data_IF_781633316010
#
_entry.id   IF_781633316010
#
_cell.length_a   1.000
_cell.length_b   1.000
_cell.length_c   1.000
_cell.angle_alpha   90.00
_cell.angle_beta   90.00
_cell.angle_gamma   90.00
#
_symmetry.space_group_name_H-M   'P 1'
#
loop_
_entity.id
_entity.type
_entity.pdbx_description
1 polymer ?
#
# COMPACT_ATOMS: atom_id res chain seq x y z
N UNK A 1 15.66 -24.47 13.57
CA UNK A 1 16.10 -24.44 15.08
C UNK A 1 14.71 -24.81 15.29
N UNK A 2 14.33 -26.42 16.64
CA UNK A 2 13.16 -26.50 17.06
C UNK A 2 12.82 -25.99 18.44
N UNK A 3 13.42 -24.66 18.75
CA UNK A 3 13.34 -23.85 19.90
C UNK A 3 12.93 -22.53 19.38
N UNK A 4 12.53 -21.95 18.36
CA UNK A 4 12.03 -20.80 18.36
C UNK A 4 11.63 -20.49 16.69
N UNK A 5 10.24 -20.05 16.61
CA UNK A 5 9.75 -19.55 15.20
C UNK A 5 11.01 -18.21 15.19
N UNK A 6 11.84 -18.43 14.52
CA UNK A 6 12.57 -17.43 13.38
C UNK A 6 11.52 -17.25 12.39
N UNK A 7 10.70 -16.20 12.62
CA UNK A 7 9.34 -15.84 11.93
C UNK A 7 9.99 -14.70 10.64
N UNK A 8 11.05 -14.68 10.46
CA UNK A 8 11.98 -14.19 9.61
C UNK A 8 13.26 -14.42 8.60
N UNK A 9 13.20 -14.49 7.22
CA UNK A 9 14.21 -14.63 6.59
C UNK A 9 14.91 -13.05 6.42
N UNK A 10 16.46 -13.45 7.03
CA UNK A 10 17.14 -11.96 6.47
C UNK A 10 18.42 -12.81 5.72
N UNK A 11 18.77 -11.99 4.97
CA UNK A 11 19.50 -11.68 4.00
C UNK A 11 20.60 -10.83 4.43
N UNK A 12 21.93 -10.97 4.72
CA UNK A 12 22.58 -9.96 5.35
C UNK A 12 23.60 -9.30 4.29
N UNK A 13 24.11 -7.80 4.51
CA UNK A 13 24.44 -7.08 3.37
C UNK A 13 26.36 -7.45 3.29
N UNK A 14 26.51 -7.77 5.07
CA UNK A 14 27.80 -7.58 4.85
C UNK A 14 28.13 -8.62 6.57
N UNK A 15 29.37 -8.93 6.70
CA UNK A 15 29.79 -9.49 7.75
C UNK A 15 30.49 -8.66 8.97
N UNK A 16 29.73 -8.11 9.82
CA UNK A 16 29.86 -7.26 10.51
C UNK A 16 29.09 -7.72 12.35
N UNK A 17 30.31 -7.90 13.21
CA UNK A 17 29.82 -8.35 14.81
C UNK A 17 29.26 -7.14 15.60
N UNK A 18 28.67 -5.91 15.05
CA UNK A 18 28.56 -5.00 15.80
C UNK A 18 27.27 -4.55 15.43
N UNK A 19 26.67 -4.58 14.19
CA UNK A 19 25.53 -4.24 13.40
C UNK A 19 24.91 -5.02 12.36
N UNK A 20 23.83 -5.58 12.49
CA UNK A 20 23.24 -6.40 11.45
C UNK A 20 22.57 -5.66 10.80
N UNK A 21 23.26 -5.48 9.58
CA UNK A 21 23.00 -4.87 8.40
C UNK A 21 22.28 -5.68 7.34
N UNK A 22 20.80 -5.42 7.39
CA UNK A 22 19.99 -6.80 6.61
C UNK A 22 20.13 -6.02 5.08
N UNK A 23 20.30 -7.00 4.21
CA UNK A 23 19.63 -6.17 2.76
C UNK A 23 17.90 -6.17 2.68
N UNK A 24 17.72 -7.69 3.17
CA UNK A 24 16.13 -8.02 3.01
C UNK A 24 15.91 -8.61 4.56
N UNK A 25 14.51 -8.24 4.67
CA UNK A 25 13.91 -8.88 5.83
C UNK A 25 12.36 -9.72 5.15
N UNK A 26 12.37 -11.40 4.99
CA UNK A 26 11.15 -11.71 5.03
C UNK A 26 10.48 -12.09 5.85
N UNK A 27 9.42 -11.27 5.93
CA UNK A 27 8.85 -12.21 8.01
C UNK A 27 7.71 -13.44 7.24
N UNK A 28 7.49 -14.18 7.87
CA UNK A 28 6.72 -15.46 7.69
C UNK A 28 5.31 -15.36 7.58
N UNK A 29 5.16 -14.17 8.32
CA UNK A 29 3.63 -13.74 8.62
C UNK A 29 3.29 -12.54 8.59
N UNK A 30 4.09 -11.55 7.95
CA UNK A 30 3.85 -10.58 7.15
C UNK A 30 3.93 -10.82 5.59
N UNK A 31 3.02 -9.59 5.09
CA UNK A 31 2.75 -9.82 3.70
C UNK A 31 3.50 -8.78 3.35
N UNK A 32 4.92 -8.14 4.01
CA UNK A 32 5.81 -7.10 3.15
C UNK A 32 7.14 -7.78 3.49
N UNK A 33 8.22 -7.31 2.77
CA UNK A 33 9.43 -7.23 2.19
C UNK A 33 9.99 -5.89 2.41
N UNK A 34 10.93 -6.01 3.87
CA UNK A 34 11.48 -5.03 4.25
C UNK A 34 13.41 -4.76 3.46
N UNK A 35 13.80 -3.78 2.79
CA UNK A 35 14.83 -3.28 2.18
C UNK A 35 15.48 -2.46 2.92
N UNK A 36 16.53 -2.27 4.38
CA UNK A 36 17.19 -1.11 4.48
C UNK A 36 15.84 -0.04 4.74
N UNK A 37 15.92 0.96 3.73
CA UNK A 37 14.81 2.23 4.58
C UNK A 37 13.47 2.20 3.38
N UNK A 38 13.45 0.69 2.87
CA UNK A 38 11.92 0.69 1.67
C UNK A 38 11.41 -0.60 2.49
N UNK A 39 10.26 -0.44 2.03
CA UNK A 39 9.12 -1.75 2.67
C UNK A 39 8.25 -1.63 1.37
N UNK A 40 8.65 -3.28 1.19
CA UNK A 40 6.98 -3.68 0.30
C UNK A 40 6.29 -3.96 0.70
N UNK A 41 4.93 -4.10 0.47
CA UNK A 41 3.74 -4.99 1.15
C UNK A 41 2.50 -4.80 0.54
N UNK A 42 1.57 -6.04 0.75
CA UNK A 42 0.85 -6.14 -0.36
C UNK A 42 -0.04 -6.33 0.55
N UNK A 43 -1.57 -6.11 -0.29
CA UNK A 43 -2.89 -6.70 0.83
C UNK A 43 -4.54 -6.95 -0.44
N UNK A 44 -5.34 -7.15 0.03
CA UNK A 44 -6.97 -7.92 -0.50
C UNK A 44 -7.63 -6.81 0.16
N UNK A 45 -8.32 -5.52 -0.98
CA UNK A 45 -9.50 -5.09 -0.48
C UNK A 45 -10.67 -6.29 -0.69
N UNK A 46 -11.03 -6.52 0.58
CA UNK A 46 -12.28 -8.11 0.77
C UNK A 46 -13.62 -6.84 -0.38
N UNK A 47 -14.48 -7.57 -0.49
CA UNK A 47 -15.83 -7.38 -1.19
C UNK A 47 -16.26 -6.17 -0.43
N UNK A 48 -16.20 -4.81 -1.33
CA UNK A 48 -16.90 -3.82 -0.85
C UNK A 48 -18.24 -2.81 -1.85
N UNK A 49 -18.90 -2.03 -1.21
CA UNK A 49 -20.57 -1.54 -2.43
C UNK A 49 -19.73 -0.19 -3.05
N UNK A 50 -19.05 0.73 -1.90
CA UNK A 50 -18.64 1.95 -1.96
C UNK A 50 -17.49 2.58 -2.06
N UNK A 51 -16.57 2.12 -1.05
CA UNK A 51 -15.87 2.62 -0.84
C UNK A 51 -14.70 1.45 0.15
N UNK A 52 -13.59 1.79 0.27
CA UNK A 52 -12.61 0.85 0.58
C UNK A 52 -11.29 1.97 1.33
N UNK A 53 -10.84 1.65 2.48
CA UNK A 53 -9.43 2.42 2.95
C UNK A 53 -8.59 1.60 2.97
N UNK A 54 -7.17 2.24 1.94
CA UNK A 54 -6.01 1.27 2.38
C UNK A 54 -4.73 2.34 2.76
N UNK A 55 -4.33 1.68 4.29
CA UNK A 55 -3.56 2.57 5.08
C UNK A 55 -2.33 2.41 4.18
N UNK A 56 -1.94 3.54 3.66
CA UNK A 56 -0.70 3.76 2.96
C UNK A 56 0.95 3.57 3.50
N UNK A 57 0.86 4.29 4.85
CA UNK A 57 1.88 4.39 5.85
C UNK A 57 1.77 4.99 7.09
N UNK A 58 2.28 4.64 8.01
CA UNK A 58 2.65 5.71 9.16
C UNK A 58 3.43 6.77 9.30
N UNK A 59 3.17 8.28 9.33
CA UNK A 59 3.84 8.75 8.73
C UNK A 59 4.98 9.32 9.85
N UNK A 60 5.05 8.50 10.74
CA UNK A 60 6.45 8.79 12.17
C UNK A 60 7.20 7.98 11.39
N UNK A 61 6.70 6.84 11.18
CA UNK A 61 8.04 5.55 10.36
C UNK A 61 8.63 6.44 8.64
N UNK A 62 7.40 6.39 8.01
CA UNK A 62 7.58 6.68 6.62
C UNK A 62 7.30 7.77 6.06
N UNK A 63 7.78 8.64 5.18
CA UNK A 63 7.80 10.05 4.50
C UNK A 63 7.17 9.77 3.19
N UNK A 64 7.36 8.68 2.73
CA UNK A 64 6.42 8.61 1.37
C UNK A 64 6.06 7.11 0.85
N UNK A 65 5.21 7.14 0.18
CA UNK A 65 5.10 5.63 -0.83
C UNK A 65 4.63 5.63 -2.25
N UNK A 66 4.48 4.83 -2.96
CA UNK A 66 4.06 4.68 -4.34
C UNK A 66 3.24 3.16 -3.94
N UNK A 67 2.14 3.13 -4.25
CA UNK A 67 1.07 2.21 -4.17
C UNK A 67 -0.08 2.10 -5.42
N UNK A 68 0.24 0.97 -5.65
CA UNK A 68 -0.57 0.51 -6.67
C UNK A 68 -1.62 -0.30 -6.66
N UNK A 69 -2.84 0.20 -7.45
CA UNK A 69 -4.73 -0.76 -6.64
C UNK A 69 -4.75 -0.83 -7.85
N UNK A 70 -5.18 -2.60 -7.51
CA UNK A 70 -6.12 -2.58 -8.98
C UNK A 70 -7.70 -3.44 -8.29
N UNK A 71 -8.61 -2.73 -9.14
CA UNK A 71 -9.85 -2.92 -8.49
C UNK A 71 -10.92 -3.86 -10.06
N UNK A 72 -11.87 -4.77 -9.35
CA UNK A 72 -12.23 -5.84 -9.75
C UNK A 72 -13.72 -5.28 -9.78
N UNK A 73 -14.93 -5.12 -10.48
CA UNK A 73 -16.53 -4.74 -10.25
C UNK A 73 -16.44 -6.28 -10.33
N UNK A 74 -18.10 -6.55 -9.77
CA UNK A 74 -18.97 -7.87 -10.06
C UNK A 74 -19.61 -8.13 -11.28
N UNK A 75 -19.19 -7.07 -12.16
CA UNK A 75 -19.37 -6.74 -13.62
C UNK A 75 -18.58 -7.17 -14.86
N UNK A 76 -17.55 -8.00 -14.12
CA UNK A 76 -15.97 -7.74 -14.37
C UNK A 76 -15.24 -6.76 -15.35
N UNK A 77 -15.47 -5.47 -15.05
CA UNK A 77 -14.69 -4.37 -15.27
C UNK A 77 -13.45 -4.44 -14.40
N UNK A 78 -12.19 -3.57 -15.21
CA UNK A 78 -11.05 -3.46 -14.31
C UNK A 78 -10.38 -1.86 -14.17
N UNK A 79 -10.33 -2.11 -13.09
CA UNK A 79 -9.36 -0.04 -13.17
C UNK A 79 -8.51 0.06 -12.06
N UNK A 80 -7.15 0.46 -12.59
CA UNK A 80 -5.70 0.24 -12.09
C UNK A 80 -5.57 1.58 -11.89
N UNK A 81 -4.90 1.58 -10.50
CA UNK A 81 -4.89 3.09 -10.10
C UNK A 81 -3.38 3.35 -9.74
N UNK A 82 -2.91 4.65 -9.99
CA UNK A 82 -1.47 4.69 -9.20
C UNK A 82 -1.47 6.10 -8.27
N UNK A 83 -0.83 5.60 -6.86
CA UNK A 83 -1.12 6.62 -6.14
C UNK A 83 0.52 7.00 -5.83
N UNK A 84 0.76 7.91 -5.59
CA UNK A 84 2.30 8.39 -5.06
C UNK A 84 1.50 9.53 -3.66
N UNK A 85 2.27 9.16 -2.84
CA UNK A 85 2.57 10.42 -1.70
C UNK A 85 3.50 10.46 -1.00
N UNK A 86 3.70 12.07 -0.10
CA UNK A 86 4.22 12.25 0.21
C UNK A 86 3.90 13.14 1.88
N UNK A 87 4.29 13.03 3.02
CA UNK A 87 4.11 13.76 3.85
C UNK A 87 5.00 13.74 5.28
N UNK A 88 4.89 14.53 5.76
CA UNK A 88 6.29 14.94 6.49
C UNK A 88 5.65 14.43 8.24
N UNK A 89 7.08 13.97 9.12
CA UNK A 89 6.27 13.38 10.35
C UNK A 89 5.36 14.09 10.52
N UNK A 90 5.29 15.46 11.15
CA UNK A 90 4.52 16.35 12.07
C UNK A 90 3.53 16.87 11.17
N UNK A 91 3.27 16.82 9.74
CA UNK A 91 2.43 17.17 8.81
C UNK A 91 0.99 16.61 8.90
N UNK A 92 0.14 17.52 9.10
CA UNK A 92 -1.39 17.03 8.99
C UNK A 92 -2.07 17.02 7.44
N UNK A 93 -1.14 17.33 6.65
CA UNK A 93 -1.35 17.20 5.22
C UNK A 93 -0.94 16.26 4.62
N UNK A 94 -1.33 15.14 3.73
CA UNK A 94 -0.04 14.34 2.45
C UNK A 94 -0.84 15.06 1.22
N UNK A 95 0.13 15.15 0.46
CA UNK A 95 0.30 15.81 -0.60
C UNK A 95 0.33 13.90 -1.95
N UNK A 96 -0.43 14.36 -2.82
CA UNK A 96 -0.21 13.10 -3.33
C UNK A 96 -0.97 13.40 -5.09
N UNK A 97 -0.33 12.45 -5.92
CA UNK A 97 -0.81 12.76 -7.20
C UNK A 97 -0.87 11.05 -7.24
N UNK A 98 -2.72 11.13 -7.73
CA UNK A 98 -3.04 9.75 -8.55
C UNK A 98 -2.99 9.80 -10.37
N UNK A 99 -1.93 9.11 -10.61
CA UNK A 99 -1.37 9.19 -12.25
C UNK A 99 -1.69 7.19 -12.54
N UNK A 100 -1.80 7.28 -13.48
CA UNK A 100 -1.70 6.02 -14.55
C UNK A 100 -2.96 5.00 -14.25
N UNK A 101 -4.23 5.79 -14.66
CA UNK A 101 -5.33 5.29 -14.31
C UNK A 101 -5.55 4.40 -16.11
N UNK A 102 -5.28 3.17 -15.87
CA UNK A 102 -6.03 2.44 -16.78
C UNK A 102 -7.35 1.47 -16.33
N UNK A 103 -8.40 1.31 -17.30
CA UNK A 103 -9.69 0.82 -17.69
C UNK A 103 -9.54 0.21 -18.45
N UNK A 104 -10.92 -1.09 -18.50
CA UNK A 104 -11.20 -1.77 -19.09
C UNK A 104 -12.55 -1.24 -19.79
N UNK A 105 -12.95 -0.21 -19.35
CA UNK A 105 -14.77 0.56 -19.59
C UNK A 105 -14.29 2.44 -19.13
N UNK A 106 -15.05 2.32 -17.56
CA UNK A 106 -15.09 3.57 -16.97
C UNK A 106 -14.55 3.29 -15.81
N UNK A 107 -13.91 4.62 -15.67
CA UNK A 107 -13.41 4.95 -14.53
C UNK A 107 -13.95 4.12 -12.89
N UNK A 108 -13.78 3.07 -12.26
CA UNK A 108 -14.84 2.29 -11.29
C UNK A 108 -14.38 3.49 -9.83
N UNK A 109 -13.53 3.60 -9.22
CA UNK A 109 -12.97 4.11 -8.27
C UNK A 109 -12.38 5.33 -8.61
N UNK A 110 -12.53 6.79 -7.72
CA UNK A 110 -11.85 7.65 -7.36
C UNK A 110 -11.19 7.96 -5.97
N UNK A 111 -9.76 8.40 -6.07
CA UNK A 111 -8.86 7.93 -4.78
C UNK A 111 -8.52 9.26 -4.37
N UNK A 112 -8.30 9.35 -3.04
CA UNK A 112 -7.78 10.35 -2.49
C UNK A 112 -7.57 10.36 -1.09
N UNK A 113 -6.48 11.01 -0.70
CA UNK A 113 -5.46 10.80 0.00
C UNK A 113 -5.80 11.96 1.41
N UNK A 114 -5.34 11.31 2.60
CA UNK A 114 -5.67 12.20 4.08
C UNK A 114 -5.18 11.71 5.07
N UNK A 115 -4.60 12.75 5.71
CA UNK A 115 -4.28 12.24 6.73
C UNK A 115 -5.15 11.57 8.61
N UNK A 116 -4.68 10.38 9.19
CA UNK A 116 -5.79 10.34 10.20
C UNK A 116 -4.86 10.01 11.12
N UNK A 117 -4.83 10.85 12.46
CA UNK A 117 -3.75 10.42 13.24
C UNK A 117 -2.88 9.82 12.72
N UNK A 118 -1.56 8.69 12.93
CA UNK A 118 -0.68 9.10 12.69
C UNK A 118 -0.40 7.78 11.25
N UNK A 119 -1.58 7.75 10.36
CA UNK A 119 -1.86 7.32 9.32
C UNK A 119 -1.81 7.93 8.16
N UNK A 120 -1.13 7.77 7.04
CA UNK A 120 -1.82 8.74 5.96
C UNK A 120 -2.53 7.38 5.23
N UNK A 121 -3.70 7.70 4.47
CA UNK A 121 -4.51 6.77 4.25
C UNK A 121 -5.04 7.03 2.85
N UNK A 122 -4.95 6.32 2.10
CA UNK A 122 -6.07 6.32 0.29
C UNK A 122 -6.98 5.97 0.58
N UNK A 123 -8.18 6.67 0.33
CA UNK A 123 -9.83 6.46 0.34
C UNK A 123 -9.95 5.88 -1.15
N UNK A 124 -10.76 4.60 -1.30
CA UNK A 124 -11.11 4.44 -2.40
C UNK A 124 -12.71 5.15 -2.32
N UNK A 125 -13.20 5.75 -3.05
CA UNK A 125 -14.84 5.76 -3.61
C UNK A 125 -15.08 5.79 -4.72
N UNK A 126 -16.68 4.99 -4.82
CA UNK A 126 -16.95 4.24 -6.19
C UNK A 126 -17.35 5.71 -7.10
N UNK A 127 -16.67 5.90 -8.61
CA UNK A 127 -16.68 6.95 -9.12
C UNK A 127 -18.07 7.02 -9.89
N UNK A 128 -18.27 7.75 -9.67
CA UNK A 128 -19.87 8.54 -10.74
C UNK A 128 -20.12 7.76 -12.22
N UNK A 129 -18.83 7.30 -12.57
CA UNK A 129 -19.17 6.57 -13.47
C UNK A 129 -19.46 4.94 -14.14
N UNK A 130 -19.11 4.51 -12.02
CA UNK A 130 -19.18 3.32 -12.00
C UNK A 130 -20.87 3.00 -12.10
N UNK A 131 -21.43 3.17 -12.90
CA UNK A 131 -23.05 2.79 -12.77
C UNK A 131 -23.38 1.70 -12.65
N UNK A 132 -23.20 0.56 -13.49
CA UNK A 132 -23.68 -0.08 -13.69
C UNK A 132 -22.90 -0.96 -12.39
N UNK A 133 -22.08 -1.11 -11.80
CA UNK A 133 -21.14 -1.86 -10.68
C UNK A 133 -21.65 -1.44 -9.43
N UNK A 134 -21.99 -2.92 -8.87
CA UNK A 134 -22.55 -2.93 -7.26
C UNK A 134 -21.30 -2.88 -6.18
N UNK A 135 -20.43 -4.38 -6.79
CA UNK A 135 -19.54 -4.69 -5.95
C UNK A 135 -18.26 -4.78 -6.42
N UNK A 136 -17.59 -4.47 -5.53
CA UNK A 136 -15.91 -4.52 -5.85
C UNK A 136 -15.16 -5.19 -4.68
N UNK A 137 -13.75 -5.60 -5.16
CA UNK A 137 -12.78 -6.35 -4.61
C UNK A 137 -11.12 -5.43 -5.39
N UNK A 138 -10.77 -6.16 -4.82
CA UNK A 138 -9.16 -5.23 -5.14
C UNK A 138 -8.01 -5.89 -4.64
N UNK A 139 -6.67 -5.46 -5.08
CA UNK A 139 -5.64 -5.26 -4.37
C UNK A 139 -5.08 -4.69 -4.53
N UNK A 140 -3.48 -4.49 -3.73
CA UNK A 140 -2.71 -2.99 -3.87
C UNK A 140 -1.49 -3.76 -3.29
N UNK A 141 -0.05 -2.98 -3.67
CA UNK A 141 0.80 -2.88 -3.60
C UNK A 141 1.58 -1.91 -3.18
N UNK A 142 1.90 -1.46 -2.15
CA UNK A 142 2.67 -0.37 -1.50
C UNK A 142 4.14 -0.50 -1.20
N UNK A 143 4.85 0.25 -2.22
CA UNK A 143 6.64 0.56 -1.47
C UNK A 143 6.66 1.72 -0.75
N UNK A 144 6.94 1.86 0.22
CA UNK A 144 7.25 2.74 0.95
C UNK A 144 8.48 3.17 1.81
N UNK A 145 9.16 4.32 1.81
CA UNK A 145 10.25 5.05 1.92
C UNK A 145 10.48 5.72 3.00
N UNK A 146 11.36 5.27 4.09
CA UNK A 146 11.71 6.33 5.37
C UNK A 146 12.97 7.16 5.25
N UNK A 147 13.21 8.29 6.02
CA UNK A 147 14.11 9.23 5.49
C UNK A 147 14.60 9.95 6.71
#
# INVERSE_FOLDING_TARGET
DASGAETAWKINRGWSSATENYLTVFDSTATFMELDDCRVEGGQLASFPTSATITAFDRTTFKGSKTLVTIESDDNKVHMLEVTIVCASNGTTAHATVTNSITSDNDLMDATVAVVGSNVNISLAKSSAATSSSNFTGRFTTTKVKV
#
